data_IF_430941593502
#
_entry.id   IF_430941593502
#
_cell.length_a   1.000
_cell.length_b   1.000
_cell.length_c   1.000
_cell.angle_alpha   90.00
_cell.angle_beta   90.00
_cell.angle_gamma   90.00
#
_symmetry.space_group_name_H-M   'P 1'
#
loop_
_entity.id
_entity.type
_entity.pdbx_description
1 polymer ?
#
# COMPACT_ATOMS: atom_id res chain seq x y z
N UNK A 1 2.42 24.44 -27.26
CA UNK A 1 1.74 22.65 -27.54
C UNK A 1 2.83 22.73 -26.08
N UNK A 2 2.27 23.22 -25.03
CA UNK A 2 3.08 23.25 -23.93
C UNK A 2 2.10 22.68 -22.80
N UNK A 3 0.79 23.12 -22.68
CA UNK A 3 -0.28 22.55 -21.77
C UNK A 3 -0.48 21.17 -20.97
N UNK A 4 -0.29 20.08 -22.35
CA UNK A 4 -0.53 18.92 -22.34
C UNK A 4 0.47 18.27 -21.45
N UNK A 5 2.04 18.73 -22.26
CA UNK A 5 2.87 18.12 -20.90
C UNK A 5 3.21 18.37 -19.98
N UNK A 6 2.97 19.66 -19.36
CA UNK A 6 2.68 19.47 -17.66
C UNK A 6 1.84 19.56 -17.25
N UNK A 7 0.91 18.94 -17.89
CA UNK A 7 0.20 18.34 -16.97
C UNK A 7 0.03 17.16 -16.77
N UNK A 8 0.79 15.86 -17.51
CA UNK A 8 1.30 15.03 -17.72
C UNK A 8 2.39 14.75 -16.67
N UNK A 9 3.52 15.61 -16.58
CA UNK A 9 4.35 16.07 -15.82
C UNK A 9 4.09 16.18 -14.04
N UNK A 10 2.95 16.78 -14.16
CA UNK A 10 2.90 17.17 -12.68
C UNK A 10 1.88 15.66 -11.98
N UNK A 11 1.23 14.97 -12.79
CA UNK A 11 0.47 14.02 -12.74
C UNK A 11 1.92 12.91 -11.80
N UNK A 12 2.60 13.02 -12.65
CA UNK A 12 3.68 12.23 -12.15
C UNK A 12 4.69 12.40 -11.46
N UNK A 13 4.90 13.62 -11.32
CA UNK A 13 5.46 14.44 -9.99
C UNK A 13 4.45 13.87 -8.30
N UNK A 14 3.41 14.14 -8.55
CA UNK A 14 2.68 13.92 -7.77
C UNK A 14 2.24 12.34 -7.42
N UNK A 15 2.33 11.60 -8.30
CA UNK A 15 2.42 9.73 -7.64
C UNK A 15 3.75 9.52 -7.29
N UNK A 16 4.54 10.04 -7.97
CA UNK A 16 6.19 9.81 -7.22
C UNK A 16 6.75 10.47 -5.10
N UNK A 17 5.64 11.76 -5.10
CA UNK A 17 5.51 12.14 -4.28
C UNK A 17 4.82 11.95 -3.01
N UNK A 18 3.85 11.15 -3.68
CA UNK A 18 2.57 10.61 -2.70
C UNK A 18 3.55 8.96 -2.47
N UNK A 19 4.04 8.43 -3.19
CA UNK A 19 4.99 7.23 -3.08
C UNK A 19 6.02 7.66 -2.37
N UNK A 20 6.91 8.52 -1.80
CA UNK A 20 7.93 9.34 -0.98
C UNK A 20 7.04 9.43 0.02
N UNK A 21 6.10 10.05 0.07
CA UNK A 21 5.42 10.53 1.55
C UNK A 21 5.54 9.42 2.57
N UNK A 22 4.30 8.68 1.67
CA UNK A 22 4.44 7.43 1.95
C UNK A 22 5.19 6.03 2.65
N UNK A 23 6.47 5.96 1.88
CA UNK A 23 7.77 5.29 2.39
C UNK A 23 7.86 6.41 3.44
N UNK A 24 8.23 7.46 3.89
CA UNK A 24 8.91 8.50 4.42
C UNK A 24 8.40 8.74 5.96
N UNK A 25 6.95 8.40 6.05
CA UNK A 25 5.44 8.16 6.98
C UNK A 25 6.34 6.68 7.68
N UNK A 26 5.98 5.40 7.09
CA UNK A 26 6.51 4.33 7.26
C UNK A 26 8.11 4.04 8.27
N UNK A 27 9.31 5.14 7.86
CA UNK A 27 10.21 5.03 8.35
C UNK A 27 10.35 5.89 9.55
N UNK A 28 9.82 7.34 9.87
CA UNK A 28 9.75 7.60 10.53
C UNK A 28 8.90 7.12 11.77
N UNK A 29 7.76 6.11 11.68
CA UNK A 29 6.95 5.58 12.08
C UNK A 29 7.81 4.60 12.94
N UNK A 30 8.88 3.50 12.03
CA UNK A 30 9.29 2.50 12.74
C UNK A 30 10.66 3.17 14.13
N UNK A 31 11.04 4.42 13.40
CA UNK A 31 11.86 5.51 14.58
C UNK A 31 11.53 5.65 15.62
N UNK A 32 10.19 6.34 15.58
CA UNK A 32 9.25 6.82 16.82
C UNK A 32 8.71 5.48 17.48
N UNK A 33 8.41 4.52 16.86
CA UNK A 33 7.89 2.92 17.68
C UNK A 33 8.85 2.81 18.54
N UNK A 34 10.41 2.89 17.95
CA UNK A 34 11.68 2.52 18.65
C UNK A 34 12.22 3.11 19.78
N UNK A 35 11.25 3.92 20.22
CA UNK A 35 11.26 5.04 21.11
C UNK A 35 10.49 4.91 22.17
N UNK A 36 9.04 4.42 22.05
CA UNK A 36 7.78 4.64 23.17
C UNK A 36 7.60 2.96 23.33
N UNK A 37 7.62 2.72 24.63
CA UNK A 37 7.66 1.03 25.13
C UNK A 37 6.09 1.30 25.21
N UNK A 38 5.14 1.99 25.09
CA UNK A 38 3.70 1.72 25.14
C UNK A 38 2.78 0.86 24.73
N UNK A 39 2.91 0.13 23.93
CA UNK A 39 2.67 -0.59 22.56
C UNK A 39 1.29 -0.34 22.47
N UNK A 40 0.06 -0.23 23.16
CA UNK A 40 -1.17 -0.39 22.47
C UNK A 40 -2.04 0.41 21.95
N UNK A 41 -1.63 1.80 22.54
CA UNK A 41 -2.94 2.50 22.64
C UNK A 41 -2.25 3.59 21.48
N UNK A 42 -0.74 3.16 21.44
CA UNK A 42 -0.28 4.23 19.67
C UNK A 42 -0.42 2.92 18.45
N UNK A 43 -0.66 1.71 18.88
CA UNK A 43 -1.16 0.55 17.62
C UNK A 43 -2.59 0.97 17.07
N UNK A 44 -3.56 1.31 18.10
CA UNK A 44 -4.73 1.65 18.03
C UNK A 44 -4.78 2.71 16.76
N UNK A 45 -4.01 4.14 17.47
CA UNK A 45 -4.52 5.01 17.11
C UNK A 45 -4.01 5.42 15.29
N UNK A 46 -2.56 4.13 15.47
CA UNK A 46 -1.78 4.35 13.97
C UNK A 46 -2.72 3.35 12.65
N UNK A 47 -3.31 2.26 13.46
CA UNK A 47 -3.89 1.48 12.71
C UNK A 47 -5.27 2.03 12.40
N UNK A 48 -5.95 2.94 13.05
CA UNK A 48 -7.23 3.62 12.45
C UNK A 48 -6.58 4.93 11.29
N UNK A 49 -5.57 5.56 11.56
CA UNK A 49 -5.17 6.23 10.73
C UNK A 49 -4.57 6.01 9.17
N UNK A 50 -4.15 4.63 9.15
CA UNK A 50 -3.53 4.02 8.33
C UNK A 50 -4.70 2.83 7.26
N UNK A 51 -5.32 2.78 8.34
CA UNK A 51 -6.33 1.78 8.32
C UNK A 51 -7.25 2.06 6.45
N UNK A 52 -7.61 3.28 6.57
CA UNK A 52 -8.29 3.67 5.20
C UNK A 52 -7.82 3.57 4.23
N UNK A 53 -6.61 3.71 4.25
CA UNK A 53 -5.71 3.94 2.97
C UNK A 53 -4.92 2.84 2.70
N UNK A 54 -4.69 1.38 3.76
CA UNK A 54 -4.00 0.25 3.94
C UNK A 54 -5.51 -0.47 3.13
N UNK A 55 -6.56 -0.15 3.42
CA UNK A 55 -7.54 -1.22 2.66
C UNK A 55 -7.81 -0.89 1.43
N UNK A 56 -8.08 0.38 1.08
CA UNK A 56 -8.10 0.99 -0.74
C UNK A 56 -6.77 0.18 -1.82
N UNK A 57 -5.46 -0.02 -0.88
CA UNK A 57 -4.65 0.02 -1.65
C UNK A 57 -4.41 -1.91 -1.67
N UNK A 58 -4.96 -2.58 -0.62
CA UNK A 58 -4.61 -4.07 -1.09
C UNK A 58 -6.31 -4.57 -1.73
N UNK A 59 -6.86 -3.44 -1.50
CA UNK A 59 -8.27 -4.20 -2.03
C UNK A 59 -8.35 -3.69 -3.78
N UNK A 60 -7.22 -3.00 -3.98
CA UNK A 60 -6.81 -2.55 -5.11
C UNK A 60 -6.00 -3.53 -5.83
N UNK A 61 -5.29 -4.51 -5.53
CA UNK A 61 -4.42 -5.44 -5.53
C UNK A 61 -5.63 -6.32 -6.12
N UNK A 62 -6.27 -6.61 -4.75
CA UNK A 62 -7.23 -7.95 -5.12
C UNK A 62 -8.30 -7.67 -6.13
N UNK A 63 -9.03 -6.31 -6.46
CA UNK A 63 -10.18 -6.03 -7.53
C UNK A 63 -9.43 -6.45 -8.80
N UNK A 64 -7.80 -6.13 -9.16
CA UNK A 64 -6.94 -6.56 -10.29
C UNK A 64 -6.90 -8.03 -10.15
N UNK A 65 -6.38 -8.55 -9.31
CA UNK A 65 -6.58 -9.76 -9.19
C UNK A 65 -7.78 -10.65 -9.11
N UNK A 66 -9.03 -9.73 -9.08
CA UNK A 66 -10.24 -11.11 -9.94
C UNK A 66 -10.17 -10.16 -11.41
N UNK A 67 -10.07 -9.41 -11.58
CA UNK A 67 -10.30 -8.97 -13.56
C UNK A 67 -9.27 -9.53 -13.89
N UNK A 68 -8.05 -10.26 -13.67
CA UNK A 68 -6.72 -11.11 -14.24
C UNK A 68 -7.24 -12.30 -14.12
N UNK A 69 -8.30 -12.96 -13.06
CA UNK A 69 -8.78 -13.97 -12.99
C UNK A 69 -7.72 -15.25 -12.20
N UNK A 70 -7.28 -14.55 -11.39
CA UNK A 70 -5.99 -14.99 -10.48
C UNK A 70 -7.05 -15.57 -9.40
N UNK A 71 -6.77 -16.47 -8.60
CA UNK A 71 -6.99 -16.85 -7.52
C UNK A 71 -6.42 -16.38 -6.37
N UNK A 72 -7.42 -15.75 -5.48
CA UNK A 72 -6.66 -15.23 -4.31
C UNK A 72 -7.04 -16.05 -3.16
N UNK A 73 -6.12 -16.23 -2.40
CA UNK A 73 -6.07 -17.05 -1.19
C UNK A 73 -6.34 -16.55 -0.41
N UNK A 74 -5.63 -15.27 0.53
CA UNK A 74 -6.13 -14.81 1.86
C UNK A 74 -5.98 -13.13 1.62
N UNK A 75 -6.85 -12.10 2.41
CA UNK A 75 -6.85 -10.94 2.03
C UNK A 75 -6.90 -10.50 3.65
N UNK A 76 -5.44 -9.76 4.13
CA UNK A 76 -5.25 -9.82 5.57
C UNK A 76 -5.33 -8.23 5.06
N UNK A 77 -6.23 -7.53 5.83
CA UNK A 77 -6.57 -6.05 6.37
C UNK A 77 -5.78 -5.94 7.33
N UNK A 78 -5.92 -6.29 7.91
CA UNK A 78 -5.31 -5.80 9.36
C UNK A 78 -4.05 -6.05 9.57
N UNK A 79 -3.09 -5.25 9.91
CA UNK A 79 -1.90 -5.26 10.47
C UNK A 79 -1.31 -5.56 11.57
N UNK A 80 -0.80 -6.61 11.27
CA UNK A 80 -0.10 -7.77 11.94
C UNK A 80 1.68 -7.85 12.33
N UNK A 81 1.60 -7.83 13.26
CA UNK A 81 3.20 -7.61 13.58
C UNK A 81 3.58 -9.35 13.99
N UNK A 82 4.46 -9.53 12.94
CA UNK A 82 5.12 -10.70 12.36
C UNK A 82 6.82 -10.74 12.24
N UNK A 83 7.46 -10.57 13.10
CA UNK A 83 9.35 -10.91 13.24
C UNK A 83 9.82 -9.76 13.26
N UNK A 84 9.18 -8.72 14.20
CA UNK A 84 9.98 -7.30 14.35
C UNK A 84 9.38 -6.59 13.27
N UNK A 85 8.45 -7.02 12.22
CA UNK A 85 8.15 -5.99 11.63
C UNK A 85 6.59 -5.65 11.27
N UNK A 86 6.08 -4.40 10.84
CA UNK A 86 4.86 -4.30 11.14
C UNK A 86 4.15 -4.74 9.38
N UNK A 87 3.53 -5.28 9.33
CA UNK A 87 2.71 -5.92 7.80
C UNK A 87 1.16 -5.28 7.92
N UNK A 88 1.23 -4.22 7.52
CA UNK A 88 -0.08 -2.80 7.36
C UNK A 88 -1.28 -4.06 6.85
N UNK A 89 -0.92 -4.81 5.90
CA UNK A 89 -1.91 -5.72 5.61
C UNK A 89 -1.27 -6.25 4.15
N UNK A 90 -1.88 -7.56 3.63
CA UNK A 90 -1.31 -8.25 2.63
C UNK A 90 -1.96 -8.94 2.33
N UNK A 91 -2.04 -8.73 0.58
CA UNK A 91 -3.16 -9.44 -0.93
C UNK A 91 -2.12 -10.73 -1.25
N UNK A 92 -2.32 -12.06 -0.94
CA UNK A 92 -2.05 -13.54 -1.41
C UNK A 92 -2.87 -13.95 -2.16
N UNK A 93 -2.08 -14.12 -3.69
CA UNK A 93 -2.75 -14.70 -5.08
C UNK A 93 -1.61 -15.66 -5.17
N UNK A 94 -2.37 -16.37 -6.28
CA UNK A 94 -1.77 -17.63 -6.82
C UNK A 94 -0.64 -16.49 -8.24
N UNK A 95 0.44 -16.38 -8.06
CA UNK A 95 1.11 -15.99 -9.43
C UNK A 95 1.07 -16.99 -10.28
N UNK A 96 0.27 -17.19 -11.28
CA UNK A 96 0.55 -17.40 -12.84
C UNK A 96 1.33 -16.82 -13.78
N UNK A 97 1.60 -15.65 -13.83
CA UNK A 97 2.37 -14.85 -14.75
C UNK A 97 3.33 -13.73 -14.46
N UNK A 98 4.30 -13.98 -14.83
CA UNK A 98 5.27 -12.64 -14.62
C UNK A 98 4.02 -10.94 -15.12
N UNK A 99 3.74 -11.25 -15.98
CA UNK A 99 3.14 -9.93 -16.75
C UNK A 99 1.61 -9.28 -15.89
N UNK A 100 0.64 -10.92 -15.36
CA UNK A 100 -0.09 -10.14 -14.57
C UNK A 100 0.13 -10.24 -13.03
N UNK A 101 1.22 -10.73 -12.57
CA UNK A 101 1.77 -10.24 -11.22
C UNK A 101 2.11 -8.45 -11.11
N UNK A 102 3.16 -8.09 -12.56
CA UNK A 102 3.60 -6.42 -12.75
C UNK A 102 1.71 -6.08 -12.55
N UNK A 103 0.68 -6.07 -13.43
CA UNK A 103 -0.57 -5.19 -13.54
C UNK A 103 -1.02 -5.57 -12.18
N UNK A 104 -1.40 -6.56 -11.25
CA UNK A 104 -1.91 -6.63 -10.38
C UNK A 104 -0.95 -5.43 -9.62
N UNK A 105 0.32 -5.77 -8.87
CA UNK A 105 1.46 -4.54 -8.29
C UNK A 105 1.07 -3.17 -8.73
N UNK A 106 0.84 -2.44 -9.89
CA UNK A 106 0.44 -1.30 -10.43
C UNK A 106 -1.47 -0.88 -10.40
N UNK A 107 -2.21 -1.88 -9.62
CA UNK A 107 -3.35 -1.75 -9.95
C UNK A 107 -3.21 -0.50 -8.47
N UNK A 108 -3.00 -0.33 -7.80
CA UNK A 108 -2.89 0.54 -6.65
C UNK A 108 -2.98 1.86 -7.28
N UNK A 109 -1.82 1.97 -7.91
CA UNK A 109 -1.61 3.51 -8.79
C UNK A 109 -2.88 3.77 -9.40
N UNK A 110 -3.99 3.41 -9.98
CA UNK A 110 -4.99 3.24 -10.70
C UNK A 110 -6.04 3.43 -9.85
N UNK A 111 -6.27 3.50 -8.35
CA UNK A 111 -7.39 3.41 -7.82
C UNK A 111 -7.49 4.25 -6.52
N UNK A 112 -5.86 4.28 -5.81
CA UNK A 112 -5.18 5.05 -4.45
C UNK A 112 -3.79 4.79 -4.03
#
# INVERSE_FOLDING_TARGET
MNGSTSFFTSIILLTILFFISRLSLQRLFHLLHRYINNNNMIYVGISILLFPGTIIHELSHAIMAMILQLKIHDIHIFPEWKNGQIKLGSVSYVKKDVFRSILVGVAPLFVG
#
